data_IF_049986633014
#
_entry.id   IF_049986633014
#
_cell.length_a   1.000
_cell.length_b   1.000
_cell.length_c   1.000
_cell.angle_alpha   90.00
_cell.angle_beta   90.00
_cell.angle_gamma   90.00
#
_symmetry.space_group_name_H-M   'P 1'
#
loop_
_entity.id
_entity.type
_entity.pdbx_description
1 polymer ?
#
# COMPACT_ATOMS: atom_id res chain seq x y z
N UNK A 1 -35.27 57.37 9.21
CA UNK A 1 -35.20 55.98 9.59
C UNK A 1 -34.60 55.39 8.11
N UNK A 2 -33.38 54.77 8.36
CA UNK A 2 -32.65 54.34 7.07
C UNK A 2 -33.18 52.87 7.06
N UNK A 3 -33.66 52.34 5.81
CA UNK A 3 -34.53 50.56 5.91
C UNK A 3 -32.97 49.65 5.96
N UNK A 4 -33.25 49.04 6.94
CA UNK A 4 -32.00 48.09 7.30
C UNK A 4 -32.52 46.85 6.60
N UNK A 5 -32.37 46.95 4.84
CA UNK A 5 -31.85 45.75 4.33
C UNK A 5 -30.49 45.21 4.88
N UNK A 6 -31.49 43.56 5.26
CA UNK A 6 -30.68 42.28 5.69
C UNK A 6 -30.49 41.54 4.62
N UNK A 7 -29.33 42.08 3.68
CA UNK A 7 -28.82 41.92 2.13
C UNK A 7 -27.90 40.45 2.72
N UNK A 8 -28.25 39.21 2.29
CA UNK A 8 -27.55 38.01 2.22
C UNK A 8 -26.91 37.92 1.45
N UNK A 9 -25.75 38.86 0.81
CA UNK A 9 -25.02 38.91 -0.20
C UNK A 9 -24.19 37.68 -0.58
N UNK A 10 -24.06 36.63 0.37
CA UNK A 10 -23.57 34.58 -0.11
C UNK A 10 -25.05 34.13 -1.24
N UNK A 11 -26.11 34.34 -0.70
CA UNK A 11 -26.92 33.82 -1.50
C UNK A 11 -27.24 34.74 -2.80
N UNK A 12 -27.21 36.18 -2.94
CA UNK A 12 -26.91 36.66 -3.80
C UNK A 12 -26.03 36.10 -5.13
N UNK A 13 -24.92 35.76 -4.93
CA UNK A 13 -23.61 35.91 -5.39
C UNK A 13 -23.96 33.98 -5.47
N UNK A 14 -24.32 32.66 -4.57
CA UNK A 14 -25.06 31.74 -5.56
C UNK A 14 -25.96 32.05 -6.36
N UNK A 15 -26.85 32.56 -6.04
CA UNK A 15 -27.99 32.74 -6.75
C UNK A 15 -27.60 33.30 -8.26
N UNK A 16 -26.50 34.27 -8.55
CA UNK A 16 -26.21 34.51 -10.09
C UNK A 16 -25.28 33.40 -10.14
N UNK A 17 -24.36 32.82 -9.74
CA UNK A 17 -24.02 31.67 -10.13
C UNK A 17 -24.65 30.41 -11.02
N UNK A 18 -25.84 30.04 -9.91
CA UNK A 18 -26.73 29.28 -10.28
C UNK A 18 -27.52 29.86 -11.59
N UNK A 19 -27.74 30.85 -11.58
CA UNK A 19 -28.74 32.20 -13.09
C UNK A 19 -27.27 31.54 -13.79
N UNK A 20 -26.01 31.69 -13.46
CA UNK A 20 -24.97 31.90 -15.02
C UNK A 20 -25.06 30.08 -15.29
N UNK A 21 -25.10 29.22 -14.26
CA UNK A 21 -24.77 27.63 -14.76
C UNK A 21 -26.32 27.28 -15.58
N UNK A 22 -27.59 27.92 -15.18
CA UNK A 22 -28.54 27.46 -15.96
C UNK A 22 -28.74 28.41 -17.36
N UNK A 23 -28.00 29.57 -17.24
CA UNK A 23 -28.07 29.84 -18.69
C UNK A 23 -27.35 29.35 -19.35
N UNK A 24 -25.95 29.08 -19.05
CA UNK A 24 -24.68 28.12 -20.23
C UNK A 24 -25.55 26.71 -20.63
N UNK A 25 -26.66 26.01 -19.42
CA UNK A 25 -26.75 24.93 -19.50
C UNK A 25 -27.77 24.93 -20.44
N UNK A 26 -29.00 25.85 -20.37
CA UNK A 26 -30.14 25.94 -20.98
C UNK A 26 -30.59 27.03 -22.03
N UNK A 27 -29.82 28.25 -21.72
CA UNK A 27 -30.62 29.29 -22.61
C UNK A 27 -29.53 28.91 -24.08
N UNK A 28 -27.73 29.14 -23.30
CA UNK A 28 -26.98 29.03 -24.42
C UNK A 28 -27.08 28.13 -25.72
N UNK A 29 -27.51 26.73 -25.80
CA UNK A 29 -27.71 25.66 -26.62
C UNK A 29 -28.77 26.17 -27.47
N UNK A 30 -30.01 27.26 -26.69
CA UNK A 30 -31.15 27.10 -27.49
C UNK A 30 -31.00 28.81 -28.72
N UNK A 31 -29.94 29.89 -28.03
CA UNK A 31 -29.43 30.85 -28.80
C UNK A 31 -28.52 30.37 -29.67
N UNK A 32 -27.43 29.85 -29.64
CA UNK A 32 -26.39 29.07 -31.03
C UNK A 32 -27.56 28.47 -31.87
N UNK A 33 -28.55 27.39 -31.22
CA UNK A 33 -29.48 26.59 -32.06
C UNK A 33 -30.02 27.68 -33.22
N UNK A 34 -30.67 29.03 -32.63
CA UNK A 34 -31.40 29.90 -33.31
C UNK A 34 -29.97 30.40 -34.38
N UNK A 35 -29.14 30.45 -33.62
CA UNK A 35 -28.15 31.79 -34.52
C UNK A 35 -27.36 30.86 -36.31
N UNK A 36 -27.23 29.40 -35.60
CA UNK A 36 -26.69 28.14 -36.61
C UNK A 36 -27.58 27.72 -37.48
N UNK A 37 -29.09 28.26 -37.80
CA UNK A 37 -30.56 27.55 -38.11
C UNK A 37 -29.88 26.23 -38.09
N UNK A 38 -30.03 25.26 -37.23
CA UNK A 38 -29.21 23.81 -36.69
C UNK A 38 -30.69 23.25 -36.31
N UNK A 39 -31.29 22.02 -36.59
CA UNK A 39 -32.36 21.68 -36.35
C UNK A 39 -32.01 20.61 -35.02
N UNK A 40 -31.58 20.83 -34.05
CA UNK A 40 -31.21 20.68 -33.06
C UNK A 40 -29.67 21.05 -32.31
N UNK A 41 -30.31 21.49 -30.54
CA UNK A 41 -29.40 22.16 -29.85
C UNK A 41 -27.82 21.66 -30.09
N UNK A 42 -26.83 23.01 -29.55
CA UNK A 42 -25.57 22.81 -29.68
C UNK A 42 -25.19 22.59 -27.88
N UNK A 43 -24.53 21.41 -27.45
CA UNK A 43 -24.65 21.26 -26.21
C UNK A 43 -23.60 22.10 -26.12
N UNK A 44 -23.36 22.44 -24.62
CA UNK A 44 -22.17 23.30 -24.03
C UNK A 44 -20.96 22.59 -23.97
N UNK A 45 -19.85 22.39 -24.57
CA UNK A 45 -18.96 21.65 -24.01
C UNK A 45 -18.25 21.62 -22.53
N UNK A 46 -18.16 21.02 -21.84
CA UNK A 46 -17.80 20.77 -20.40
C UNK A 46 -16.78 21.52 -19.87
N UNK A 47 -15.48 21.75 -20.61
CA UNK A 47 -14.69 22.45 -20.53
C UNK A 47 -14.87 23.80 -20.37
N UNK A 48 -15.85 24.53 -21.10
CA UNK A 48 -15.78 25.73 -21.41
C UNK A 48 -17.32 25.61 -20.09
N UNK A 49 -17.99 25.05 -19.83
CA UNK A 49 -18.65 25.07 -18.59
C UNK A 49 -18.04 24.86 -17.10
N UNK A 50 -16.75 24.40 -17.40
CA UNK A 50 -16.07 24.18 -16.04
C UNK A 50 -15.56 25.91 -15.69
N UNK A 51 -14.67 26.02 -16.90
CA UNK A 51 -13.77 27.65 -17.21
C UNK A 51 -15.23 28.74 -16.54
N UNK A 52 -15.88 29.07 -17.39
CA UNK A 52 -17.05 30.26 -16.87
C UNK A 52 -17.85 29.89 -15.21
N UNK A 53 -18.03 28.93 -14.78
CA UNK A 53 -18.33 28.69 -13.51
C UNK A 53 -17.17 29.09 -12.32
N UNK A 54 -15.84 28.50 -12.67
CA UNK A 54 -15.02 28.86 -12.03
C UNK A 54 -14.58 30.42 -12.36
N UNK A 55 -14.77 30.98 -12.98
CA UNK A 55 -14.57 32.59 -12.95
C UNK A 55 -15.94 33.20 -12.62
N UNK A 56 -17.35 32.57 -12.79
CA UNK A 56 -18.22 32.99 -11.77
C UNK A 56 -18.54 33.54 -10.81
N UNK A 57 -17.71 32.05 -10.00
CA UNK A 57 -17.36 32.14 -8.39
C UNK A 57 -16.07 33.05 -7.51
N UNK A 58 -15.03 33.31 -8.83
CA UNK A 58 -14.03 34.23 -8.60
C UNK A 58 -14.61 35.42 -8.34
N UNK A 59 -15.60 36.02 -9.61
CA UNK A 59 -15.79 37.50 -9.61
C UNK A 59 -16.76 37.42 -8.09
N UNK A 60 -17.95 36.69 -8.03
CA UNK A 60 -18.30 36.84 -6.96
C UNK A 60 -17.70 36.79 -5.46
N UNK A 61 -16.62 36.02 -5.23
CA UNK A 61 -15.93 36.16 -4.29
C UNK A 61 -14.74 37.33 -4.53
N UNK A 62 -14.28 37.99 -5.22
CA UNK A 62 -13.47 39.28 -5.62
C UNK A 62 -14.81 40.38 -5.36
N UNK A 63 -16.18 40.36 -5.97
CA UNK A 63 -16.94 41.32 -5.19
C UNK A 63 -17.40 41.17 -4.30
N UNK A 64 -17.09 40.23 -3.46
CA UNK A 64 -17.78 40.37 -1.73
C UNK A 64 -16.24 40.86 -0.92
N UNK A 65 -15.17 40.77 -1.14
CA UNK A 65 -14.38 41.24 -1.21
C UNK A 65 -13.98 42.94 -1.20
N UNK A 66 -14.61 43.42 -1.99
CA UNK A 66 -14.36 44.51 -2.62
C UNK A 66 -14.64 45.90 -1.65
N UNK A 67 -15.03 45.04 -0.39
CA UNK A 67 -15.36 46.69 0.96
C UNK A 67 -16.06 45.15 2.55
N UNK A 68 -15.54 45.80 3.58
CA UNK A 68 -15.42 45.30 4.43
C UNK A 68 -16.87 44.97 4.99
N UNK A 69 -18.14 46.02 4.69
CA UNK A 69 -19.28 45.50 4.86
C UNK A 69 -19.61 44.48 3.95
N UNK A 70 -19.27 44.40 2.73
CA UNK A 70 -20.03 43.41 1.67
C UNK A 70 -19.03 41.91 2.56
N UNK A 71 -18.02 42.31 2.76
CA UNK A 71 -17.18 41.04 3.25
C UNK A 71 -18.00 40.31 4.72
N UNK A 72 -18.36 41.42 5.31
CA UNK A 72 -19.39 41.02 6.42
C UNK A 72 -20.22 40.72 6.23
N UNK A 73 -21.23 41.22 5.31
CA UNK A 73 -22.57 40.69 4.78
C UNK A 73 -22.78 38.98 4.03
N UNK A 74 -20.85 38.73 3.51
CA UNK A 74 -21.26 37.66 2.88
C UNK A 74 -20.87 36.26 4.25
N UNK A 75 -20.07 36.65 5.01
CA UNK A 75 -20.04 35.77 6.30
C UNK A 75 -21.08 36.18 7.51
N UNK A 76 -22.11 36.67 6.91
CA UNK A 76 -22.82 36.71 7.90
C UNK A 76 -23.81 35.19 8.16
N UNK A 77 -23.78 34.37 7.36
CA UNK A 77 -24.30 32.82 7.15
C UNK A 77 -23.58 32.51 8.16
N UNK A 78 -22.47 32.51 8.87
CA UNK A 78 -21.16 32.03 9.52
C UNK A 78 -21.34 32.82 10.87
N UNK A 79 -22.04 34.33 11.15
CA UNK A 79 -21.52 34.96 12.30
C UNK A 79 -22.77 34.65 13.29
N UNK A 80 -22.93 34.30 14.25
CA UNK A 80 -23.92 34.23 15.75
C UNK A 80 -24.95 35.50 15.38
N UNK A 81 -26.05 35.21 15.11
CA UNK A 81 -27.36 36.49 14.51
C UNK A 81 -28.41 36.51 15.32
N UNK A 82 -29.25 37.15 15.92
CA UNK A 82 -30.83 37.42 16.17
C UNK A 82 -31.71 37.59 15.09
N UNK A 83 -31.13 36.68 14.16
CA UNK A 83 -31.93 37.01 12.43
C UNK A 83 -33.14 35.87 12.39
N UNK A 84 -33.30 35.92 10.97
CA UNK A 84 -34.19 35.50 10.76
C UNK A 84 -33.99 33.83 10.69
N UNK A 85 -35.24 32.85 11.43
CA UNK A 85 -35.34 31.40 11.69
C UNK A 85 -34.12 30.61 10.53
N UNK A 86 -34.32 30.92 9.01
CA UNK A 86 -33.77 30.83 8.23
C UNK A 86 -32.39 30.70 8.38
N UNK A 87 -31.77 31.58 8.53
CA UNK A 87 -30.18 32.02 9.10
C UNK A 87 -30.33 30.87 10.65
N UNK A 88 -30.65 30.99 11.40
CA UNK A 88 -30.36 29.71 12.45
C UNK A 88 -29.90 28.23 11.77
N UNK A 89 -30.85 28.26 11.01
CA UNK A 89 -31.57 26.49 10.51
C UNK A 89 -30.06 26.01 9.38
N UNK A 90 -29.50 27.40 8.94
CA UNK A 90 -28.76 27.15 7.58
C UNK A 90 -27.47 27.51 8.56
N UNK A 91 -26.98 27.89 9.31
CA UNK A 91 -25.68 27.88 10.44
C UNK A 91 -26.23 26.78 11.06
N UNK A 92 -26.57 26.07 11.38
CA UNK A 92 -26.54 24.29 12.28
C UNK A 92 -26.11 23.67 11.35
N UNK A 93 -27.16 23.62 10.19
CA UNK A 93 -26.65 22.79 9.69
C UNK A 93 -25.34 22.76 8.37
N UNK A 94 -24.78 23.63 8.79
CA UNK A 94 -23.69 23.89 7.92
C UNK A 94 -22.60 23.95 9.13
N UNK A 95 -22.21 24.03 10.32
CA UNK A 95 -21.59 23.56 11.31
C UNK A 95 -21.65 22.27 11.90
N UNK A 96 -23.04 21.53 12.01
CA UNK A 96 -23.03 19.84 11.96
C UNK A 96 -22.87 19.32 10.71
N UNK A 97 -23.31 19.65 9.32
CA UNK A 97 -22.98 18.62 8.16
C UNK A 97 -21.82 18.90 7.35
N UNK A 98 -21.02 19.73 7.55
CA UNK A 98 -19.49 19.96 7.12
C UNK A 98 -18.35 19.21 7.99
N UNK A 99 -18.14 18.98 9.17
CA UNK A 99 -17.81 18.11 9.92
C UNK A 99 -17.89 16.72 9.66
N UNK A 100 -19.24 16.58 9.04
CA UNK A 100 -19.60 15.24 9.30
C UNK A 100 -19.28 14.75 7.81
N UNK A 101 -19.75 15.59 6.42
CA UNK A 101 -19.50 15.17 5.37
C UNK A 101 -17.57 15.12 5.47
N UNK A 102 -16.71 16.02 5.72
CA UNK A 102 -15.60 16.06 5.60
C UNK A 102 -15.07 14.48 6.46
N UNK A 103 -15.60 14.27 7.55
CA UNK A 103 -14.83 13.21 8.20
C UNK A 103 -15.46 11.79 7.98
N UNK A 104 -16.95 11.32 6.88
CA UNK A 104 -17.25 10.85 5.57
C UNK A 104 -16.03 10.72 4.83
N UNK A 105 -15.38 11.79 4.32
CA UNK A 105 -15.08 12.05 2.96
C UNK A 105 -13.79 10.90 3.51
N UNK A 106 -13.11 11.97 4.46
CA UNK A 106 -11.56 11.16 5.14
C UNK A 106 -11.77 9.75 5.26
N UNK A 107 -12.49 9.61 6.14
CA UNK A 107 -12.71 8.25 6.42
C UNK A 107 -13.00 6.88 5.27
N UNK A 108 -13.65 7.28 4.68
CA UNK A 108 -13.67 6.23 2.88
C UNK A 108 -12.50 6.49 2.51
N UNK A 109 -11.52 7.77 1.87
CA UNK A 109 -9.86 7.27 1.37
C UNK A 109 -9.41 7.03 2.31
N UNK A 110 -9.44 7.15 3.67
CA UNK A 110 -8.27 6.66 4.44
C UNK A 110 -8.34 5.03 5.19
N UNK A 111 -9.30 4.37 5.02
CA UNK A 111 -9.75 2.73 4.96
C UNK A 111 -9.08 2.21 4.25
N UNK A 112 -8.23 1.08 4.55
CA UNK A 112 -7.46 0.41 3.48
C UNK A 112 -8.49 -0.60 3.27
N UNK A 113 -8.16 -0.55 1.57
CA UNK A 113 -9.24 -1.64 1.41
C UNK A 113 -8.43 -2.83 1.30
N UNK A 114 -9.23 -4.18 1.60
CA UNK A 114 -9.34 -5.52 1.89
C UNK A 114 -9.25 -6.03 0.26
N UNK A 115 -8.30 -5.44 -0.32
CA UNK A 115 -8.14 -6.56 -1.65
C UNK A 115 -7.30 -7.27 -1.84
N UNK A 116 -7.60 -8.82 -2.51
CA UNK A 116 -6.39 -10.14 -2.40
C UNK A 116 -5.46 -8.81 -3.15
N UNK A 117 -4.39 -9.71 -3.02
CA UNK A 117 -3.42 -9.30 -4.55
C UNK A 117 -3.76 -9.94 -4.97
N UNK A 118 -3.59 -9.47 -6.65
CA UNK A 118 -3.53 -10.17 -7.75
C UNK A 118 -2.42 -10.88 -8.28
N UNK A 119 -1.10 -10.27 -8.02
CA UNK A 119 0.19 -10.99 -7.91
C UNK A 119 -0.18 -12.64 -7.35
N UNK A 120 1.05 -13.54 -7.98
CA UNK A 120 0.84 -14.87 -7.51
C UNK A 120 1.81 -15.24 -6.62
N UNK A 121 1.09 -15.38 -5.35
CA UNK A 121 1.80 -15.18 -4.17
C UNK A 121 2.81 -17.06 -3.99
N UNK A 122 4.22 -17.13 -4.08
CA UNK A 122 5.14 -18.16 -4.12
C UNK A 122 5.72 -18.21 -3.31
N UNK A 123 5.34 -19.36 -2.48
CA UNK A 123 5.81 -20.03 -1.24
C UNK A 123 7.59 -20.20 -1.47
N UNK A 124 8.05 -20.15 -2.11
CA UNK A 124 9.69 -19.83 -2.51
C UNK A 124 10.07 -19.55 -4.00
N UNK A 125 10.48 -18.03 -3.34
CA UNK A 125 10.97 -17.62 -4.45
C UNK A 125 11.81 -17.66 -5.17
N UNK A 126 12.30 -17.32 -6.61
CA UNK A 126 12.82 -18.23 -7.72
C UNK A 126 14.24 -17.89 -6.99
N UNK A 127 14.80 -18.94 -6.95
CA UNK A 127 16.25 -18.65 -7.03
C UNK A 127 17.33 -17.68 -7.69
N UNK A 128 17.75 -16.52 -6.87
CA UNK A 128 18.41 -15.88 -8.19
C UNK A 128 19.82 -16.18 -9.06
N UNK A 129 19.75 -15.79 -10.09
CA UNK A 129 20.81 -16.53 -11.16
C UNK A 129 22.32 -16.28 -10.70
N UNK A 130 22.54 -15.73 -9.50
CA UNK A 130 24.03 -15.36 -8.90
C UNK A 130 23.94 -16.74 -7.81
N UNK A 131 23.48 -17.40 -7.46
CA UNK A 131 23.12 -18.37 -7.13
C UNK A 131 23.29 -19.74 -7.76
N UNK A 132 22.53 -19.85 -9.08
CA UNK A 132 21.82 -20.45 -9.68
C UNK A 132 23.09 -21.68 -10.10
N UNK A 133 24.34 -21.48 -10.43
CA UNK A 133 25.42 -22.21 -10.52
C UNK A 133 26.09 -22.77 -9.47
N UNK A 134 25.67 -22.44 -8.32
CA UNK A 134 26.50 -22.84 -6.98
C UNK A 134 26.19 -24.00 -6.82
N UNK A 135 27.59 -25.28 -6.20
CA UNK A 135 27.58 -26.20 -6.11
C UNK A 135 28.03 -26.50 -4.43
N UNK A 136 27.57 -27.50 -3.49
CA UNK A 136 27.82 -27.89 -2.49
C UNK A 136 29.34 -28.21 -2.58
N UNK A 137 30.76 -28.19 -2.82
CA UNK A 137 31.89 -28.87 -2.52
C UNK A 137 31.93 -29.69 -1.90
N UNK A 138 30.98 -30.53 -0.61
CA UNK A 138 31.13 -30.73 0.21
C UNK A 138 30.60 -32.87 -0.18
N UNK A 139 29.62 -32.61 -1.20
CA UNK A 139 28.43 -33.43 -1.93
C UNK A 139 29.60 -34.37 -2.66
N UNK A 140 30.63 -33.66 -3.48
CA UNK A 140 31.36 -34.51 -4.17
C UNK A 140 32.59 -35.36 -3.22
N UNK A 141 32.97 -34.76 -2.40
CA UNK A 141 34.15 -35.00 -1.39
C UNK A 141 34.40 -36.40 -1.15
N UNK A 142 35.81 -36.76 -1.05
CA UNK A 142 35.34 -38.12 -0.29
C UNK A 142 34.64 -38.75 1.14
N UNK A 143 34.14 -39.83 1.67
CA UNK A 143 33.28 -39.57 2.96
C UNK A 143 33.37 -39.52 3.99
N UNK A 144 35.07 -39.34 4.16
CA UNK A 144 36.05 -38.91 5.61
C UNK A 144 35.64 -37.35 5.86
N UNK A 145 35.78 -36.49 4.29
CA UNK A 145 35.54 -35.22 4.40
C UNK A 145 33.99 -35.02 4.75
N UNK A 146 33.13 -35.65 4.01
CA UNK A 146 31.72 -35.14 3.97
C UNK A 146 31.43 -35.69 5.62
N UNK A 147 31.58 -36.72 6.12
CA UNK A 147 31.61 -37.02 7.97
C UNK A 147 32.08 -36.11 8.55
N UNK A 148 33.34 -35.46 8.40
CA UNK A 148 33.50 -34.47 8.83
C UNK A 148 33.26 -32.94 8.51
N UNK A 149 32.57 -32.56 7.75
CA UNK A 149 31.62 -31.54 7.57
C UNK A 149 30.55 -31.43 7.73
N UNK A 150 29.87 -32.59 7.96
CA UNK A 150 28.59 -32.84 8.46
C UNK A 150 28.73 -32.42 10.23
N UNK A 151 29.81 -33.39 10.65
CA UNK A 151 30.08 -32.87 12.15
C UNK A 151 30.43 -31.40 12.15
N UNK A 152 30.99 -30.80 11.93
CA UNK A 152 31.53 -29.34 12.13
C UNK A 152 29.69 -28.38 11.68
N UNK A 153 29.23 -28.92 10.67
CA UNK A 153 27.87 -28.39 10.16
C UNK A 153 26.60 -28.31 11.24
N UNK A 154 26.68 -29.32 11.88
CA UNK A 154 26.06 -29.68 13.47
C UNK A 154 26.26 -28.75 14.27
N UNK A 155 27.54 -28.65 14.45
CA UNK A 155 28.52 -27.43 15.81
C UNK A 155 27.85 -25.84 15.52
N UNK A 156 27.60 -25.59 14.15
CA UNK A 156 27.92 -24.41 13.23
C UNK A 156 26.43 -24.05 13.44
N UNK A 157 25.31 -25.07 13.34
CA UNK A 157 24.06 -25.13 13.02
C UNK A 157 23.34 -24.69 14.47
N UNK A 158 23.81 -25.83 15.85
CA UNK A 158 23.68 -25.38 17.02
C UNK A 158 24.35 -23.91 17.06
N UNK A 159 24.58 -23.52 17.06
CA UNK A 159 25.67 -22.27 17.40
C UNK A 159 24.87 -21.06 16.89
N UNK A 160 23.89 -21.07 15.62
CA UNK A 160 23.48 -19.88 14.82
C UNK A 160 22.22 -20.11 14.17
N UNK A 161 21.64 -21.07 14.44
CA UNK A 161 20.83 -21.66 13.74
C UNK A 161 19.38 -22.34 14.90
N UNK A 162 19.84 -23.19 15.71
CA UNK A 162 19.00 -23.78 16.85
C UNK A 162 18.22 -22.33 17.67
N UNK A 163 18.76 -21.62 17.65
CA UNK A 163 17.89 -20.72 18.64
C UNK A 163 17.00 -20.17 18.09
N UNK A 164 16.32 -20.10 16.96
CA UNK A 164 15.32 -20.01 15.72
C UNK A 164 14.96 -21.24 15.72
N UNK A 165 15.55 -22.41 14.67
CA UNK A 165 14.88 -23.51 14.23
C UNK A 165 15.36 -24.75 15.23
N UNK A 166 15.28 -24.70 16.40
CA UNK A 166 15.47 -26.24 17.61
C UNK A 166 16.39 -26.65 17.56
N UNK A 167 16.79 -27.44 18.15
CA UNK A 167 18.08 -28.50 18.44
C UNK A 167 18.02 -30.02 17.43
N UNK A 168 16.75 -29.92 16.96
CA UNK A 168 16.39 -31.11 16.01
C UNK A 168 15.75 -30.34 14.61
N UNK A 169 16.04 -29.22 14.33
CA UNK A 169 15.93 -28.23 13.24
C UNK A 169 14.71 -28.45 12.96
N UNK A 170 13.31 -28.84 14.54
CA UNK A 170 11.88 -29.00 14.29
C UNK A 170 11.50 -27.76 14.35
N UNK A 171 11.57 -26.48 13.97
CA UNK A 171 11.55 -24.77 13.87
C UNK A 171 11.06 -24.66 15.33
N UNK A 172 11.16 -25.68 16.46
CA UNK A 172 10.54 -25.33 17.66
C UNK A 172 11.94 -24.72 18.88
N UNK A 173 12.69 -23.72 18.03
CA UNK A 173 14.02 -22.93 19.14
C UNK A 173 13.20 -22.22 19.78
N UNK A 174 14.01 -21.87 21.07
CA UNK A 174 13.46 -20.88 21.98
C UNK A 174 12.88 -19.62 21.52
N UNK A 175 13.63 -19.02 20.41
CA UNK A 175 13.12 -17.69 20.03
C UNK A 175 11.97 -18.03 18.89
N UNK A 176 11.20 -19.50 18.44
CA UNK A 176 10.29 -19.51 17.92
C UNK A 176 8.61 -19.36 17.64
N UNK A 177 8.40 -18.73 18.92
CA UNK A 177 7.05 -17.70 19.01
C UNK A 177 6.92 -16.30 19.37
N UNK A 178 8.70 -15.79 19.01
CA UNK A 178 8.82 -14.43 18.95
C UNK A 178 8.40 -13.61 17.53
N UNK A 179 7.72 -14.47 16.48
CA UNK A 179 7.94 -14.23 14.99
C UNK A 179 6.38 -14.70 14.54
N UNK A 180 5.75 -14.12 13.82
CA UNK A 180 4.30 -14.25 13.41
C UNK A 180 4.38 -15.68 12.29
N UNK A 181 5.63 -15.52 11.67
CA UNK A 181 5.27 -16.44 10.85
C UNK A 181 6.66 -17.26 11.69
N UNK A 182 6.48 -19.14 12.09
CA UNK A 182 6.99 -19.35 12.92
C UNK A 182 8.38 -19.96 12.21
N UNK A 183 10.12 -20.17 12.31
CA UNK A 183 10.29 -20.82 11.62
C UNK A 183 10.20 -22.19 11.05
N UNK A 184 10.16 -22.76 10.02
CA UNK A 184 9.91 -23.88 9.32
C UNK A 184 10.39 -25.19 9.86
N UNK A 185 9.58 -26.36 9.97
CA UNK A 185 9.97 -27.09 10.58
C UNK A 185 11.09 -28.60 9.56
N UNK A 186 12.15 -28.49 9.68
CA UNK A 186 13.23 -29.50 8.52
C UNK A 186 13.03 -30.96 8.12
N UNK A 187 12.40 -31.19 9.33
CA UNK A 187 12.01 -32.72 9.24
C UNK A 187 10.52 -33.05 8.38
N UNK A 188 9.67 -32.29 8.13
CA UNK A 188 8.86 -32.78 6.90
C UNK A 188 9.47 -32.46 5.57
N UNK A 189 8.99 -33.19 4.43
CA UNK A 189 9.34 -34.03 3.76
C UNK A 189 8.88 -32.74 2.39
N UNK A 190 7.56 -31.82 2.94
CA UNK A 190 7.40 -30.69 2.20
C UNK A 190 8.50 -29.66 2.22
N UNK A 191 9.50 -29.87 3.13
CA UNK A 191 10.18 -28.42 2.79
C UNK A 191 11.92 -28.38 2.44
N UNK A 192 12.71 -28.65 2.86
CA UNK A 192 13.87 -27.89 2.98
C UNK A 192 14.19 -29.54 1.40
N UNK A 193 13.79 -30.51 1.55
CA UNK A 193 13.96 -31.68 1.13
C UNK A 193 13.29 -31.37 -0.14
N UNK A 194 12.53 -30.48 -0.75
CA UNK A 194 12.02 -30.02 -1.82
C UNK A 194 13.33 -29.35 -2.45
N UNK A 195 13.66 -28.16 -2.11
CA UNK A 195 14.63 -27.94 -2.48
C UNK A 195 16.15 -28.16 -2.86
N UNK A 196 16.98 -27.30 -3.91
CA UNK A 196 18.28 -28.09 -3.72
C UNK A 196 19.40 -27.20 -3.06
N UNK A 197 20.39 -27.71 -2.74
CA UNK A 197 21.57 -27.17 -1.64
C UNK A 197 21.92 -25.58 -1.51
N UNK A 198 22.26 -25.17 -3.14
CA UNK A 198 22.19 -23.78 -3.45
C UNK A 198 21.06 -23.02 -3.25
N UNK A 199 19.90 -23.42 -3.09
CA UNK A 199 18.86 -22.60 -2.81
C UNK A 199 19.22 -22.12 -0.83
N UNK A 200 19.42 -23.11 -0.14
CA UNK A 200 19.97 -23.30 1.36
C UNK A 200 20.57 -22.16 1.37
N UNK A 201 21.87 -22.22 0.67
CA UNK A 201 22.89 -21.44 0.83
C UNK A 201 22.59 -20.18 0.39
N UNK A 202 21.43 -19.66 -0.52
CA UNK A 202 20.99 -18.11 -0.98
C UNK A 202 20.35 -17.94 0.67
N UNK A 203 19.83 -18.47 1.04
CA UNK A 203 18.42 -18.42 2.51
C UNK A 203 19.20 -18.20 3.84
N UNK A 204 20.69 -18.82 3.72
CA UNK A 204 21.18 -18.79 4.72
C UNK A 204 22.26 -17.39 4.66
N UNK A 205 22.80 -17.16 3.27
CA UNK A 205 23.76 -15.86 3.14
C UNK A 205 23.01 -14.72 2.92
N UNK A 206 21.69 -14.29 2.09
CA UNK A 206 20.74 -13.17 2.12
C UNK A 206 19.55 -13.15 3.39
N UNK A 207 19.14 -14.33 3.82
CA UNK A 207 18.45 -14.53 4.68
C UNK A 207 17.41 -13.72 4.26
N UNK A 208 16.36 -13.09 4.89
CA UNK A 208 15.30 -12.62 4.59
C UNK A 208 14.83 -10.92 4.04
N UNK A 209 15.90 -9.81 4.75
CA UNK A 209 15.92 -9.06 4.21
C UNK A 209 15.92 -8.70 2.87
N UNK A 210 15.69 -7.59 1.75
CA UNK A 210 15.22 -7.84 0.55
C UNK A 210 14.93 -9.04 -0.78
N UNK A 211 14.02 -9.95 -0.11
CA UNK A 211 13.28 -10.85 -0.64
C UNK A 211 11.95 -10.09 -1.83
N UNK A 212 11.89 -10.68 -2.42
CA UNK A 212 11.34 -10.07 -3.72
C UNK A 212 9.59 -9.89 -2.99
N UNK A 213 9.00 -9.24 -3.43
CA UNK A 213 7.53 -8.88 -3.31
C UNK A 213 6.28 -9.72 -3.46
N UNK A 214 7.07 -10.55 -4.25
CA UNK A 214 6.12 -12.23 -4.39
C UNK A 214 6.06 -13.28 -3.29
N UNK A 215 7.27 -12.66 -2.48
CA UNK A 215 7.34 -13.40 -1.13
C UNK A 215 6.39 -13.08 0.18
N UNK A 216 5.60 -12.01 -0.23
CA UNK A 216 4.91 -10.96 0.86
C UNK A 216 3.69 -12.04 0.64
N UNK A 217 3.30 -12.35 2.30
CA UNK A 217 3.38 -11.48 3.51
C UNK A 217 4.45 -12.73 3.85
N UNK A 218 4.87 -13.58 3.28
CA UNK A 218 5.81 -14.90 4.00
C UNK A 218 7.44 -14.42 4.15
N UNK A 219 7.60 -13.14 4.46
CA UNK A 219 8.50 -12.39 5.11
C UNK A 219 9.24 -13.42 5.81
N UNK A 220 10.78 -13.80 5.67
CA UNK A 220 11.21 -14.53 6.47
C UNK A 220 11.94 -13.38 7.85
N UNK A 221 11.80 -14.15 8.83
CA UNK A 221 12.57 -13.17 9.84
C UNK A 221 13.92 -13.38 10.34
N UNK A 222 14.26 -14.67 9.36
CA UNK A 222 15.76 -14.91 9.36
C UNK A 222 16.98 -13.90 9.36
N UNK A 223 17.70 -13.67 9.73
CA UNK A 223 19.17 -12.24 10.00
C UNK A 223 19.81 -13.24 7.92
N UNK A 224 20.58 -12.23 7.68
CA UNK A 224 21.52 -12.55 6.79
C UNK A 224 22.39 -13.29 7.62
N UNK A 225 23.27 -14.04 7.43
CA UNK A 225 24.49 -14.48 7.59
C UNK A 225 26.01 -13.71 6.85
N UNK A 226 25.98 -13.33 5.56
CA UNK A 226 26.88 -13.41 4.64
C UNK A 226 27.92 -12.12 5.37
N UNK A 227 27.53 -11.70 6.36
CA UNK A 227 28.88 -10.12 7.15
C UNK A 227 29.49 -11.76 8.39
N UNK A 228 28.67 -12.43 9.37
CA UNK A 228 29.28 -13.32 10.05
C UNK A 228 29.41 -14.90 9.65
N UNK A 229 29.32 -15.42 8.80
CA UNK A 229 29.56 -16.79 8.27
C UNK A 229 30.20 -16.72 7.00
N UNK A 230 31.27 -17.43 6.58
CA UNK A 230 31.76 -17.65 5.37
C UNK A 230 31.22 -18.76 4.79
N UNK A 231 31.47 -18.38 2.78
CA UNK A 231 30.37 -19.58 2.12
C UNK A 231 31.04 -21.38 2.85
N UNK A 232 32.14 -22.07 3.19
CA UNK A 232 32.54 -23.19 3.34
C UNK A 232 31.89 -23.77 4.67
N UNK A 233 31.91 -22.06 5.62
CA UNK A 233 30.83 -22.70 6.60
C UNK A 233 29.29 -22.80 6.37
N UNK A 234 28.48 -22.05 5.85
CA UNK A 234 27.47 -22.16 4.97
C UNK A 234 27.36 -23.88 4.62
N UNK A 235 28.31 -23.83 3.96
CA UNK A 235 27.72 -25.28 3.29
C UNK A 235 27.59 -26.32 4.13
N UNK A 236 28.74 -26.43 5.26
CA UNK A 236 28.38 -27.86 6.69
C UNK A 236 27.60 -27.01 7.33
N UNK A 237 26.98 -26.15 7.28
CA UNK A 237 25.72 -26.11 8.03
C UNK A 237 24.22 -26.53 7.41
N UNK A 238 24.59 -26.61 5.98
CA UNK A 238 23.74 -27.15 4.82
C UNK A 238 23.77 -28.85 4.96
N UNK A 239 24.83 -29.54 5.21
CA UNK A 239 25.44 -30.68 5.43
C UNK A 239 24.78 -31.64 6.71
N UNK A 240 25.04 -30.39 7.81
CA UNK A 240 24.57 -30.75 8.99
C UNK A 240 23.13 -30.49 9.69
N UNK A 241 22.62 -29.36 8.53
CA UNK A 241 20.90 -29.20 8.88
C UNK A 241 20.33 -30.58 8.29
N UNK A 242 20.67 -30.92 7.00
CA UNK A 242 20.06 -31.88 6.25
C UNK A 242 20.17 -33.40 7.01
N UNK A 243 21.41 -33.66 7.63
CA UNK A 243 21.48 -34.73 8.74
C UNK A 243 20.93 -34.33 9.94
N UNK A 244 20.40 -33.61 10.52
CA UNK A 244 19.88 -33.39 11.54
C UNK A 244 18.50 -33.49 11.50
N UNK A 245 17.55 -32.90 10.58
CA UNK A 245 16.44 -33.16 10.24
C UNK A 245 16.05 -34.45 9.43
N UNK A 246 16.80 -35.77 9.03
CA UNK A 246 17.30 -36.51 8.70
C UNK A 246 16.50 -36.78 7.65
N UNK A 247 16.66 -35.80 6.63
CA UNK A 247 16.34 -35.47 5.09
C UNK A 247 17.24 -35.14 4.22
N UNK A 248 17.14 -34.72 3.45
CA UNK A 248 18.09 -34.91 1.86
C UNK A 248 17.56 -33.91 0.92
N UNK A 249 18.44 -33.08 0.44
CA UNK A 249 18.16 -32.14 -0.58
C UNK A 249 17.60 -33.21 -1.95
N UNK A 250 16.51 -32.00 -2.91
CA UNK A 250 16.13 -32.37 -3.93
C UNK A 250 17.80 -32.20 -4.62
N UNK A 251 18.05 -33.35 -6.03
CA UNK A 251 18.58 -33.79 -6.73
C UNK A 251 18.37 -33.08 -8.10
N UNK A 252 19.23 -32.12 -8.68
CA UNK A 252 18.99 -31.73 -9.98
C UNK A 252 18.63 -32.78 -11.12
N UNK A 253 17.85 -32.90 -12.14
CA UNK A 253 17.37 -33.32 -12.79
C UNK A 253 18.44 -33.32 -13.88
N UNK A 254 19.33 -33.88 -14.53
CA UNK A 254 19.88 -34.44 -15.52
C UNK A 254 19.26 -34.55 -16.60
N UNK A 255 19.09 -33.40 -17.32
CA UNK A 255 18.89 -33.65 -18.84
C UNK A 255 19.68 -34.76 -19.87
N UNK A 256 19.18 -36.06 -20.11
CA UNK A 256 19.49 -36.74 -21.00
C UNK A 256 19.47 -36.45 -22.01
#
# INVERSE_FOLDING_TARGET
MANKRKTFLFIWILTAVVCLFLFLKYASPKIFQMLMGKGHPMPTPSTLMMWYMIMGILAGLVYATTSNKKFADFLSFLLPDQGPMIKFFLQKTLFVGFPVLVGWFVYTWSIPGAASPVELRIQHPTLPQDFEKLENPFRQADADVQRKSIEEGKILFQTYCRPCHGSKADGNGPFANSFRLRPINFQDPGTIATVVDNYLFWRIKDGGPGLPSESTPWDSAMPSWKDDLKDDEIWKIIMGEYDTAGVMPRQREKLE
#
